data_IF_296920335912
#
_entry.id   IF_296920335912
#
_cell.length_a   1.000
_cell.length_b   1.000
_cell.length_c   1.000
_cell.angle_alpha   90.00
_cell.angle_beta   90.00
_cell.angle_gamma   90.00
#
_symmetry.space_group_name_H-M   'P 1'
#
loop_
_entity.id
_entity.type
_entity.pdbx_description
1 polymer ?
#
# COMPACT_ATOMS: atom_id res chain seq x y z
N UNK A 1 0.54 -24.09 -7.96
CA UNK A 1 -0.08 -23.19 -8.16
C UNK A 1 1.11 -21.65 -8.99
N UNK A 2 0.47 -21.23 -10.18
CA UNK A 2 0.89 -20.78 -11.36
C UNK A 2 1.29 -19.19 -10.28
N UNK A 3 2.58 -18.76 -10.38
CA UNK A 3 3.33 -17.60 -9.94
C UNK A 3 2.54 -16.43 -10.39
N UNK A 4 1.71 -15.85 -9.56
CA UNK A 4 1.19 -14.65 -9.81
C UNK A 4 2.28 -13.56 -10.79
N UNK A 5 1.90 -13.08 -11.86
CA UNK A 5 2.26 -12.21 -12.83
C UNK A 5 2.29 -10.43 -11.98
N UNK A 6 3.39 -10.53 -11.79
CA UNK A 6 3.63 -8.86 -11.15
C UNK A 6 3.16 -7.58 -11.57
N UNK A 7 2.66 -7.48 -12.86
CA UNK A 7 1.79 -6.50 -13.89
C UNK A 7 0.52 -6.85 -13.80
N UNK A 8 0.30 -7.91 -13.86
CA UNK A 8 -1.47 -7.69 -13.64
C UNK A 8 -1.61 -7.78 -11.73
N UNK A 9 -0.92 -7.75 -10.87
CA UNK A 9 -0.72 -7.31 -9.76
C UNK A 9 -0.58 -5.92 -9.27
N UNK A 10 0.12 -5.59 -9.87
CA UNK A 10 0.59 -3.55 -10.15
C UNK A 10 -0.57 -3.58 -10.81
N UNK A 11 -1.20 -3.52 -11.50
CA UNK A 11 -2.53 -3.25 -12.59
C UNK A 11 -3.67 -2.73 -11.69
N UNK A 12 -3.76 -4.20 -10.92
CA UNK A 12 -4.67 -4.32 -9.29
C UNK A 12 -4.50 -3.23 -8.38
N UNK A 13 -3.23 -3.07 -8.07
CA UNK A 13 -3.51 -2.11 -7.40
C UNK A 13 -2.84 -0.61 -7.46
N UNK A 14 -2.70 -0.23 -9.10
CA UNK A 14 -3.43 0.75 -9.00
C UNK A 14 -4.55 1.36 -9.33
N UNK A 15 -5.57 0.12 -9.66
CA UNK A 15 -7.06 0.79 -9.75
C UNK A 15 -7.83 0.51 -8.46
N UNK A 16 -7.09 0.16 -7.85
CA UNK A 16 -7.19 -0.28 -6.13
C UNK A 16 -7.10 1.52 -5.87
N UNK A 17 -6.03 1.58 -5.47
CA UNK A 17 -5.96 3.52 -5.25
C UNK A 17 -6.86 4.24 -5.83
N UNK A 18 -6.79 4.09 -7.27
CA UNK A 18 -8.00 4.77 -7.55
C UNK A 18 -9.31 4.80 -7.26
N UNK A 19 -9.70 3.62 -6.85
CA UNK A 19 -11.08 3.34 -6.94
C UNK A 19 -11.83 4.00 -5.10
N UNK A 20 -10.53 3.67 -4.20
CA UNK A 20 -10.33 3.92 -2.90
C UNK A 20 -10.69 5.21 -2.64
N UNK A 21 -9.44 6.32 -3.25
CA UNK A 21 -9.68 7.40 -3.36
C UNK A 21 -10.89 7.97 -4.07
N UNK A 22 -11.89 7.59 -4.96
CA UNK A 22 -12.91 8.25 -6.03
C UNK A 22 -13.90 7.94 -4.71
N UNK A 23 -14.39 6.43 -3.79
CA UNK A 23 -15.11 6.74 -2.84
C UNK A 23 -14.63 7.76 -1.58
N UNK A 24 -13.52 8.18 -1.13
CA UNK A 24 -13.44 9.02 -0.12
C UNK A 24 -13.65 10.34 -0.68
N UNK A 25 -13.89 10.87 -1.96
CA UNK A 25 -14.39 12.09 -2.53
C UNK A 25 -15.72 11.99 -2.98
N UNK A 26 -15.85 11.04 -2.98
CA UNK A 26 -17.89 10.76 -3.26
C UNK A 26 -18.12 11.37 -1.78
N UNK A 27 -17.55 10.82 -0.75
CA UNK A 27 -17.85 10.74 0.66
C UNK A 27 -17.75 12.57 0.42
N UNK A 28 -16.53 13.33 0.42
CA UNK A 28 -16.40 14.45 0.97
C UNK A 28 -15.45 15.27 -0.19
N UNK A 29 -16.09 15.60 -1.72
CA UNK A 29 -16.16 16.26 -2.70
C UNK A 29 -15.03 17.79 -2.65
N UNK A 30 -15.25 18.38 -0.68
CA UNK A 30 -14.46 19.80 -0.68
C UNK A 30 -13.19 19.64 -0.57
N UNK A 31 -12.52 18.18 0.00
CA UNK A 31 -11.42 17.99 0.18
C UNK A 31 -9.92 18.51 -0.96
N UNK A 32 -9.15 18.39 0.14
CA UNK A 32 -8.14 19.35 -0.68
C UNK A 32 -7.06 17.97 -0.85
N UNK A 33 -7.24 18.06 -2.40
CA UNK A 33 -6.50 16.64 -2.42
C UNK A 33 -5.08 17.12 -3.38
N UNK A 34 -3.94 16.35 -2.97
CA UNK A 34 -2.69 16.45 -3.31
C UNK A 34 -2.10 14.75 -3.70
N UNK A 35 -1.50 14.44 -5.04
CA UNK A 35 -0.91 13.66 -5.58
C UNK A 35 0.75 13.57 -5.78
N UNK A 36 1.54 13.02 -5.30
CA UNK A 36 2.74 13.24 -5.62
C UNK A 36 3.46 11.19 -6.12
N UNK A 37 4.20 11.89 -7.60
CA UNK A 37 4.46 10.71 -7.36
C UNK A 37 6.22 10.59 -7.74
N UNK A 38 6.37 9.46 -7.58
CA UNK A 38 7.98 9.78 -6.82
C UNK A 38 8.91 7.80 -7.19
N UNK A 39 10.13 8.35 -7.32
CA UNK A 39 11.13 7.53 -7.40
C UNK A 39 12.47 6.87 -6.44
N UNK A 40 12.91 6.07 -6.75
CA UNK A 40 13.72 5.50 -5.55
C UNK A 40 15.04 5.24 -6.28
N UNK A 41 16.03 5.88 -5.55
CA UNK A 41 17.58 5.60 -6.40
C UNK A 41 17.61 4.12 -6.51
N UNK A 42 17.50 3.64 -5.34
CA UNK A 42 17.40 2.12 -5.17
C UNK A 42 16.54 1.10 -6.31
N UNK A 43 16.03 1.94 -6.57
CA UNK A 43 14.58 1.04 -7.53
C UNK A 43 13.29 1.06 -7.42
N UNK A 44 12.35 1.51 -8.56
CA UNK A 44 11.22 1.29 -7.76
C UNK A 44 10.50 2.69 -7.63
N UNK A 45 9.63 2.83 -7.24
CA UNK A 45 8.74 4.12 -6.48
C UNK A 45 7.39 4.03 -6.18
N UNK A 46 6.72 5.13 -6.52
CA UNK A 46 5.32 4.99 -5.71
C UNK A 46 4.35 6.26 -6.25
N UNK A 47 3.14 6.45 -5.97
CA UNK A 47 2.18 7.34 -6.00
C UNK A 47 1.57 7.34 -4.74
N UNK A 48 1.75 8.75 -3.86
CA UNK A 48 1.36 8.82 -3.01
C UNK A 48 -0.12 9.96 -2.90
N UNK A 49 -0.93 9.22 -2.58
CA UNK A 49 -2.04 10.44 -3.20
C UNK A 49 -2.69 10.75 -1.85
N UNK A 50 -2.96 12.41 -1.46
CA UNK A 50 -3.26 12.91 0.39
C UNK A 50 -5.01 13.73 -0.07
N UNK A 51 -5.36 13.49 0.91
CA UNK A 51 -6.54 14.14 1.15
C UNK A 51 -6.43 14.96 2.47
N UNK A 52 -6.46 16.29 2.52
CA UNK A 52 -6.94 17.28 3.54
C UNK A 52 -7.83 18.16 3.72
N UNK A 53 -8.06 18.45 4.95
CA UNK A 53 -8.80 20.16 4.96
C UNK A 53 -10.26 19.29 4.35
N UNK A 54 -11.00 18.60 5.04
CA UNK A 54 -12.19 18.00 4.10
C UNK A 54 -13.20 18.61 5.54
N UNK A 55 -14.67 17.67 4.35
CA UNK A 55 -15.65 18.55 5.76
C UNK A 55 -16.02 16.91 6.36
N UNK A 56 -15.88 15.92 6.08
CA UNK A 56 -15.40 14.77 6.71
C UNK A 56 -14.25 14.03 7.43
N UNK A 57 -13.44 14.34 6.27
CA UNK A 57 -12.20 13.69 7.00
C UNK A 57 -11.18 14.85 6.87
N UNK A 58 -10.66 14.53 8.17
CA UNK A 58 -8.97 15.92 8.63
C UNK A 58 -7.95 15.60 7.77
N UNK A 59 -7.67 14.07 7.84
CA UNK A 59 -6.68 14.00 6.77
C UNK A 59 -6.72 12.47 6.39
N UNK A 60 -6.11 12.44 5.10
CA UNK A 60 -5.98 10.82 4.42
C UNK A 60 -5.16 10.58 3.90
N UNK A 61 -4.68 9.41 3.22
CA UNK A 61 -3.88 8.75 2.24
C UNK A 61 -4.08 7.39 1.96
N UNK A 62 -3.93 7.62 0.57
CA UNK A 62 -3.85 6.46 0.01
C UNK A 62 -2.76 5.85 -0.76
N UNK A 63 -1.78 5.33 -0.07
CA UNK A 63 -0.09 5.11 -0.99
C UNK A 63 -0.16 3.94 -1.92
N UNK A 64 -0.04 4.04 -3.25
CA UNK A 64 0.95 2.74 -3.78
C UNK A 64 2.46 3.10 -3.67
N UNK A 65 3.15 1.86 -3.61
CA UNK A 65 4.56 1.52 -4.25
C UNK A 65 4.83 0.20 -4.51
N UNK A 66 5.85 0.27 -5.93
CA UNK A 66 6.19 -0.65 -6.31
C UNK A 66 7.75 -0.25 -6.34
N UNK A 67 8.25 -1.50 -5.26
CA UNK A 67 10.06 -1.11 -5.25
C UNK A 67 10.70 -2.83 -5.18
N UNK A 68 11.74 -2.42 -5.93
CA UNK A 68 12.41 -2.93 -6.39
C UNK A 68 13.68 -3.25 -6.57
N UNK A 69 14.98 -4.21 -5.74
CA UNK A 69 16.27 -3.76 -5.78
C UNK A 69 17.13 -5.35 -6.01
N UNK A 70 18.67 -5.13 -5.81
CA UNK A 70 19.54 -5.96 -5.56
C UNK A 70 19.71 -6.39 -4.33
N UNK A 71 19.43 -7.13 -3.71
CA UNK A 71 19.59 -7.83 -2.23
C UNK A 71 17.94 -7.45 -0.85
N UNK A 72 17.49 -8.49 -0.67
CA UNK A 72 16.56 -8.51 0.56
C UNK A 72 17.60 -7.49 1.66
N UNK A 73 16.75 -6.78 2.83
CA UNK A 73 17.55 -6.24 3.81
C UNK A 73 17.55 -7.16 4.92
N UNK A 74 18.21 -6.99 5.36
CA UNK A 74 18.57 -8.07 6.55
C UNK A 74 17.75 -8.88 7.18
N UNK A 75 17.44 -7.58 7.84
CA UNK A 75 15.37 -8.04 8.60
C UNK A 75 14.46 -8.67 7.63
N UNK A 76 14.49 -8.99 6.19
CA UNK A 76 13.83 -10.09 5.86
C UNK A 76 14.57 -10.94 5.22
N UNK A 77 15.79 -11.40 4.94
CA UNK A 77 16.48 -12.39 5.55
C UNK A 77 17.22 -13.28 7.04
N UNK A 78 16.26 -12.71 7.69
CA UNK A 78 16.68 -13.47 8.92
C UNK A 78 15.85 -14.55 8.83
N UNK A 79 14.68 -14.81 8.81
CA UNK A 79 13.87 -15.72 9.00
C UNK A 79 13.97 -16.36 7.38
N UNK A 80 14.63 -16.14 6.44
CA UNK A 80 14.68 -16.65 5.40
C UNK A 80 15.93 -16.35 4.55
N UNK A 81 17.18 -16.88 4.96
CA UNK A 81 18.21 -16.95 5.20
C UNK A 81 18.92 -17.30 3.70
N UNK A 82 18.08 -18.33 2.96
CA UNK A 82 18.27 -18.71 1.75
C UNK A 82 17.80 -18.23 0.28
N UNK A 83 17.02 -16.89 0.80
CA UNK A 83 17.10 -15.27 0.28
C UNK A 83 18.22 -14.41 0.09
N UNK A 84 19.32 -14.69 0.90
CA UNK A 84 20.05 -13.79 0.70
C UNK A 84 20.50 -13.45 -0.81
N UNK A 85 20.76 -11.95 -1.62
CA UNK A 85 21.16 -11.83 -2.49
C UNK A 85 20.28 -11.79 -3.81
N UNK A 86 18.72 -12.60 -3.10
CA UNK A 86 17.93 -12.58 -3.89
C UNK A 86 17.49 -11.26 -4.56
N UNK A 87 17.40 -11.28 -6.15
CA UNK A 87 16.56 -9.95 -6.50
C UNK A 87 14.96 -9.76 -5.81
N UNK A 88 14.63 -9.04 -5.47
CA UNK A 88 13.21 -8.69 -5.10
C UNK A 88 11.95 -7.65 -6.00
N UNK A 89 11.24 -7.86 -5.53
CA UNK A 89 9.79 -6.55 -6.19
C UNK A 89 9.13 -6.63 -4.84
N UNK A 90 8.23 -5.73 -4.59
CA UNK A 90 7.46 -5.22 -3.59
C UNK A 90 6.51 -4.47 -3.73
N UNK A 91 5.00 -4.82 -3.75
CA UNK A 91 4.77 -3.37 -3.99
C UNK A 91 3.27 -3.81 -3.38
N UNK A 92 2.41 -2.93 -3.17
CA UNK A 92 1.29 -2.42 -2.88
C UNK A 92 0.93 -1.29 -2.18
N UNK A 93 -0.12 -1.18 -2.14
CA UNK A 93 -1.17 -0.07 -1.48
C UNK A 93 -1.26 -0.21 0.26
N UNK A 94 -1.13 0.94 0.96
CA UNK A 94 -1.53 1.36 2.46
C UNK A 94 -2.41 2.67 2.44
N UNK A 95 -3.63 2.57 3.13
CA UNK A 95 -4.18 3.58 3.44
C UNK A 95 -4.51 4.00 5.04
N UNK A 96 -4.83 5.10 5.32
CA UNK A 96 -5.01 5.26 6.50
C UNK A 96 -5.55 6.84 6.04
N UNK A 97 -6.71 6.77 6.78
CA UNK A 97 -7.65 8.03 7.06
C UNK A 97 -8.46 8.33 8.29
N UNK A 98 -8.62 10.01 8.90
CA UNK A 98 -8.31 10.29 10.26
C UNK A 98 -10.10 11.11 10.08
N UNK A 99 -11.24 10.78 10.30
CA UNK A 99 -12.52 11.68 10.09
C UNK A 99 -12.55 12.23 11.10
N UNK A 100 -12.98 13.96 10.55
CA UNK A 100 -13.36 14.95 11.79
C UNK A 100 -14.27 14.32 12.85
N UNK A 101 -15.47 13.58 12.50
CA UNK A 101 -16.14 13.59 13.15
C UNK A 101 -15.70 12.16 14.22
N UNK A 102 -15.83 12.07 15.49
CA UNK A 102 -15.41 11.01 16.49
C UNK A 102 -16.24 9.83 16.51
N UNK A 103 -17.30 9.91 15.97
CA UNK A 103 -17.89 8.32 15.88
C UNK A 103 -17.76 7.65 14.43
N UNK A 104 -16.99 8.34 13.76
CA UNK A 104 -16.76 7.62 12.67
C UNK A 104 -14.94 7.00 13.17
N UNK A 105 -14.63 5.75 12.72
CA UNK A 105 -13.12 5.39 13.69
C UNK A 105 -12.42 5.95 12.02
N UNK A 106 -10.93 6.03 12.55
CA UNK A 106 -10.06 5.78 12.12
C UNK A 106 -9.82 4.79 11.53
N UNK A 107 -9.63 4.60 10.25
CA UNK A 107 -9.40 2.98 9.16
C UNK A 107 -7.74 2.80 8.87
N UNK A 108 -7.33 2.01 9.15
CA UNK A 108 -6.17 1.55 7.92
C UNK A 108 -6.37 -0.15 7.27
N UNK A 109 -5.59 0.38 6.06
CA UNK A 109 -6.27 -0.93 5.38
C UNK A 109 -4.39 -0.60 4.55
N UNK A 110 -3.69 -2.36 4.56
CA UNK A 110 -2.71 -2.93 3.36
C UNK A 110 -3.31 -4.09 2.56
N UNK A 111 -2.80 -3.88 1.63
CA UNK A 111 -2.47 -4.90 0.47
C UNK A 111 -0.98 -4.83 -0.14
N UNK A 112 -0.54 -6.31 0.06
CA UNK A 112 0.97 -6.31 -0.70
C UNK A 112 1.25 -7.32 -0.87
N UNK A 113 2.39 -7.30 -2.18
CA UNK A 113 2.38 -8.55 -3.04
C UNK A 113 4.06 -8.21 -2.92
N UNK A 114 4.54 -9.34 -2.44
CA UNK A 114 6.47 -9.54 -2.20
C UNK A 114 6.57 -10.79 -3.42
N UNK A 115 7.62 -10.78 -4.15
CA UNK A 115 8.48 -12.29 -5.29
C UNK A 115 9.73 -11.79 -4.65
N UNK A 116 10.41 -12.92 -4.75
CA UNK A 116 12.06 -12.83 -4.49
C UNK A 116 12.21 -14.07 -5.47
N UNK A 117 13.43 -13.25 -6.50
CA UNK A 117 14.04 -14.57 -6.98
C UNK A 117 15.36 -14.45 -6.75
N UNK A 118 16.61 -15.74 -6.82
CA UNK A 118 17.75 -16.37 -7.15
C UNK A 118 18.27 -17.39 -8.47
N UNK A 119 18.41 -17.24 -9.12
CA UNK A 119 18.58 -18.21 -10.11
C UNK A 119 17.40 -18.56 -10.64
N UNK A 120 16.89 -20.44 -10.39
CA UNK A 120 16.16 -20.62 -10.67
C UNK A 120 14.71 -21.03 -9.35
N UNK A 121 15.10 -20.27 -8.25
CA UNK A 121 14.53 -20.57 -6.99
C UNK A 121 13.92 -19.10 -7.28
N UNK A 122 12.32 -19.30 -6.92
CA UNK A 122 11.49 -18.29 -6.55
C UNK A 122 10.69 -18.56 -5.72
N UNK A 123 9.90 -17.20 -4.60
CA UNK A 123 9.48 -17.10 -3.89
C UNK A 123 7.98 -16.00 -3.92
N UNK A 124 7.02 -16.16 -3.24
CA UNK A 124 6.32 -15.42 -3.84
C UNK A 124 5.26 -15.11 -2.10
N UNK A 125 4.59 -14.43 -1.62
CA UNK A 125 3.17 -14.24 -0.86
C UNK A 125 2.93 -12.96 -0.95
N UNK A 126 1.50 -12.75 -0.44
CA UNK A 126 0.68 -12.13 -0.42
C UNK A 126 0.45 -11.32 1.00
N UNK A 127 0.58 -10.11 1.36
CA UNK A 127 0.05 -10.17 3.23
C UNK A 127 -0.81 -8.64 2.72
N UNK A 128 -1.44 -8.63 3.82
CA UNK A 128 -2.55 -7.50 4.05
C UNK A 128 -3.23 -7.94 5.15
N UNK A 129 -4.32 -6.83 5.45
CA UNK A 129 -5.26 -6.60 5.87
C UNK A 129 -6.29 -5.20 6.38
N UNK A 130 -7.02 -4.79 7.26
CA UNK A 130 -7.76 -3.82 7.49
C UNK A 130 -8.51 -3.92 9.24
N UNK A 131 -8.39 -2.79 9.64
CA UNK A 131 -8.48 -2.63 11.04
C UNK A 131 -9.51 -1.22 11.23
N UNK A 132 -10.27 -1.25 11.67
CA UNK A 132 -11.03 -0.20 12.26
C UNK A 132 -10.42 0.12 13.49
N UNK A 133 -10.22 1.59 14.20
CA UNK A 133 -9.80 2.62 15.42
C UNK A 133 -11.24 3.51 15.38
N UNK A 134 -12.02 2.84 16.71
CA UNK A 134 -13.12 3.55 16.79
C UNK A 134 -12.30 4.57 18.15
N UNK A 135 -13.04 5.77 18.23
CA UNK A 135 -12.95 6.59 19.59
C UNK A 135 -14.23 6.10 20.53
N UNK A 136 -15.16 6.33 19.46
CA UNK A 136 -16.34 5.84 20.71
C UNK A 136 -17.20 4.88 19.87
N UNK A 137 -16.38 3.59 20.86
CA UNK A 137 -17.29 2.06 20.12
C UNK A 137 -18.48 2.09 20.04
N UNK A 138 -19.51 1.64 18.91
CA UNK A 138 -20.90 1.46 19.19
C UNK A 138 -20.83 -0.44 18.64
N UNK A 139 -21.99 -0.74 18.90
CA UNK A 139 -21.61 -2.39 19.75
C UNK A 139 -23.10 -2.24 18.32
#
# INVERSE_FOLDING_TARGET
MDMPDPESVKAYLLDLQERIMDALLDIDPKALTRQDTWTRDAGGGGISRLLEDGLVFEKGGVNFSDVHGENLPPSATAERPELAGADFRAMGVSVVFHPLNPFVPTTHMNVRFFNAQKGEEQTWWFGGGFDLTPYYGLE
#
